data_IF_066662443534
#
_entry.id   IF_066662443534
#
_cell.length_a   1.000
_cell.length_b   1.000
_cell.length_c   1.000
_cell.angle_alpha   90.00
_cell.angle_beta   90.00
_cell.angle_gamma   90.00
#
_symmetry.space_group_name_H-M   'P 1'
#
loop_
_entity.id
_entity.type
_entity.pdbx_description
1 polymer ?
#
# COMPACT_ATOMS: atom_id res chain seq x y z
N UNK A 1 12.59 13.13 -60.89
CA UNK A 1 13.13 12.75 -59.75
C UNK A 1 12.18 12.51 -58.54
N UNK A 2 11.50 11.45 -58.14
CA UNK A 2 10.13 11.64 -57.57
C UNK A 2 10.48 11.16 -56.16
N UNK A 3 10.56 12.55 -54.91
CA UNK A 3 11.11 12.23 -53.97
C UNK A 3 9.91 11.43 -53.14
N UNK A 4 10.00 10.36 -52.75
CA UNK A 4 8.92 9.53 -51.72
C UNK A 4 9.31 9.59 -50.28
N UNK A 5 8.28 10.75 -49.84
CA UNK A 5 8.54 11.36 -48.10
C UNK A 5 8.27 9.65 -47.48
N UNK A 6 8.83 8.71 -47.24
CA UNK A 6 8.15 7.89 -46.36
C UNK A 6 8.01 8.30 -44.69
N UNK A 7 6.77 8.72 -44.59
CA UNK A 7 6.27 9.35 -43.80
C UNK A 7 6.45 7.80 -42.66
N UNK A 8 7.16 7.96 -40.95
CA UNK A 8 7.06 6.81 -40.37
C UNK A 8 6.56 7.13 -39.44
N UNK A 9 5.16 6.39 -39.23
CA UNK A 9 4.13 6.50 -38.32
C UNK A 9 4.98 6.14 -36.94
N UNK A 10 5.55 6.66 -36.00
CA UNK A 10 6.15 5.62 -34.82
C UNK A 10 4.69 5.54 -34.53
N UNK A 11 4.73 3.99 -34.06
CA UNK A 11 3.40 3.73 -32.69
C UNK A 11 4.01 3.86 -31.52
N UNK A 12 3.06 5.12 -30.59
CA UNK A 12 3.36 5.39 -29.44
C UNK A 12 3.21 3.96 -28.87
N UNK A 13 3.43 3.17 -27.97
CA UNK A 13 3.34 2.30 -27.02
C UNK A 13 2.02 2.64 -26.05
N UNK A 14 0.87 2.43 -25.87
CA UNK A 14 0.04 2.90 -24.80
C UNK A 14 0.17 3.03 -23.73
N UNK A 15 0.22 3.87 -23.10
CA UNK A 15 0.58 4.05 -21.28
C UNK A 15 -0.01 2.87 -20.45
N UNK A 16 0.90 2.33 -19.99
CA UNK A 16 -0.09 1.62 -19.05
C UNK A 16 -0.97 2.74 -18.04
N UNK A 17 -2.46 1.69 -17.94
CA UNK A 17 -3.19 2.75 -16.91
C UNK A 17 -3.63 1.58 -15.60
N UNK A 18 -3.36 2.53 -14.34
CA UNK A 18 -3.62 1.90 -12.92
C UNK A 18 -5.11 2.57 -13.13
N UNK A 19 -6.39 1.20 -12.87
CA UNK A 19 -7.20 1.90 -12.54
C UNK A 19 -7.49 2.01 -10.94
N UNK A 20 -7.71 3.51 -10.45
CA UNK A 20 -8.42 3.99 -9.30
C UNK A 20 -9.21 2.73 -8.67
N UNK A 21 -10.16 2.67 -9.19
CA UNK A 21 -10.97 1.63 -7.82
C UNK A 21 -10.13 0.15 -7.46
N UNK A 22 -9.28 -0.16 -8.43
CA UNK A 22 -8.31 -1.24 -7.77
C UNK A 22 -7.10 -1.25 -6.91
N UNK A 23 -7.30 -0.18 -6.30
CA UNK A 23 -6.25 0.02 -5.36
C UNK A 23 -6.71 0.17 -4.32
N UNK A 24 -5.60 -0.26 -3.41
CA UNK A 24 -6.19 -0.64 -1.62
C UNK A 24 -5.47 0.81 -0.86
N UNK A 25 -4.47 1.23 -1.17
CA UNK A 25 -3.84 2.75 -1.01
C UNK A 25 -3.79 3.77 -1.94
N UNK A 26 -4.05 4.96 -1.76
CA UNK A 26 -3.83 5.56 -3.10
C UNK A 26 -3.59 7.17 -2.06
N UNK A 27 -2.33 7.83 -2.39
CA UNK A 27 -2.29 9.25 -2.24
C UNK A 27 -2.32 10.15 -3.64
N UNK A 28 -2.44 11.42 -3.41
CA UNK A 28 -3.11 12.04 -4.70
C UNK A 28 -1.40 13.16 -4.24
N UNK A 29 -1.45 13.30 -3.25
CA UNK A 29 -0.39 15.12 -3.39
C UNK A 29 1.32 14.45 -2.56
N UNK A 30 0.95 13.57 -1.62
CA UNK A 30 2.17 12.93 -0.85
C UNK A 30 2.40 12.05 -0.87
N UNK A 31 3.47 11.73 0.35
CA UNK A 31 3.42 10.32 0.34
C UNK A 31 2.71 9.21 1.09
N UNK A 32 3.71 7.73 0.74
CA UNK A 32 2.55 6.60 1.66
C UNK A 32 3.92 6.25 2.40
N UNK A 33 3.60 6.50 3.35
CA UNK A 33 4.90 5.37 4.51
C UNK A 33 4.44 4.03 5.27
N UNK A 34 4.18 2.86 5.03
CA UNK A 34 4.36 1.73 5.44
C UNK A 34 5.51 1.21 6.25
N UNK A 35 5.38 1.15 7.78
CA UNK A 35 5.79 0.58 8.20
C UNK A 35 6.10 -0.88 8.87
N UNK A 36 7.45 -1.29 9.32
CA UNK A 36 7.75 -2.93 9.33
C UNK A 36 6.85 -3.64 9.83
N UNK A 37 7.17 -5.30 8.99
CA UNK A 37 5.95 -6.10 9.69
C UNK A 37 4.91 -5.99 9.35
N UNK A 38 4.88 -5.70 8.21
CA UNK A 38 2.97 -5.43 8.05
C UNK A 38 2.35 -6.28 6.25
N UNK A 39 1.27 -6.12 6.10
CA UNK A 39 0.92 -7.20 4.72
C UNK A 39 -0.25 -6.03 4.52
N UNK A 40 0.21 -5.95 3.05
CA UNK A 40 -0.92 -4.97 2.22
C UNK A 40 -1.27 -5.85 0.97
N UNK A 41 -1.90 -6.53 0.72
CA UNK A 41 -2.96 -7.45 0.05
C UNK A 41 -3.67 -5.80 -1.27
N UNK A 42 -2.75 -5.96 -1.93
CA UNK A 42 -3.59 -4.84 -2.81
C UNK A 42 -2.68 -4.27 -3.54
N UNK A 43 -3.21 -3.26 -4.50
CA UNK A 43 -1.92 -1.98 -5.11
C UNK A 43 -2.16 -1.09 -4.22
N UNK A 44 -0.43 -0.60 -4.24
CA UNK A 44 -0.83 0.83 -3.77
C UNK A 44 0.09 1.69 -4.73
N UNK A 45 -0.77 2.81 -4.94
CA UNK A 45 -0.35 3.90 -5.57
C UNK A 45 0.20 5.42 -4.78
N UNK A 46 1.02 5.90 -5.69
CA UNK A 46 1.12 7.56 -4.92
C UNK A 46 1.62 8.39 -5.85
N UNK A 47 1.05 9.72 -5.97
CA UNK A 47 1.76 10.28 -7.39
C UNK A 47 3.39 11.05 -6.59
N UNK A 48 2.96 11.48 -5.37
CA UNK A 48 4.94 11.21 -4.39
C UNK A 48 5.21 10.23 -4.26
N UNK A 49 6.34 9.60 -2.94
CA UNK A 49 6.91 9.17 -2.89
C UNK A 49 6.03 7.53 -2.19
N UNK A 50 6.58 6.70 -2.28
CA UNK A 50 6.40 5.40 -1.70
C UNK A 50 7.26 4.56 -0.55
N UNK A 51 7.65 4.75 0.73
CA UNK A 51 8.67 4.36 1.62
C UNK A 51 7.67 2.75 1.97
N UNK A 52 8.07 1.86 1.94
CA UNK A 52 8.01 0.33 2.75
C UNK A 52 9.06 0.27 3.55
N UNK A 53 8.68 -0.06 4.84
CA UNK A 53 9.95 -0.75 5.55
C UNK A 53 10.14 -1.94 5.55
N UNK A 54 11.13 -2.33 6.13
CA UNK A 54 11.66 -3.88 6.02
C UNK A 54 10.91 -4.88 6.43
N UNK A 55 10.64 -5.78 6.37
CA UNK A 55 9.93 -7.45 6.42
C UNK A 55 8.35 -7.13 5.99
N UNK A 56 7.98 -5.16 5.27
CA UNK A 56 6.67 -5.64 4.70
C UNK A 56 6.48 -6.83 3.83
N UNK A 57 5.36 -7.23 3.64
CA UNK A 57 4.81 -7.50 2.25
C UNK A 57 3.70 -7.06 1.78
N UNK A 58 3.85 -7.30 0.00
CA UNK A 58 2.48 -6.01 -0.75
C UNK A 58 2.47 -6.61 -2.10
N UNK A 59 1.34 -6.64 -3.16
CA UNK A 59 1.69 -6.88 -4.02
C UNK A 59 1.81 -5.74 -4.84
N UNK A 60 1.17 -5.18 -6.13
CA UNK A 60 2.08 -3.92 -6.96
C UNK A 60 1.73 -2.63 -6.21
N UNK A 61 2.93 -2.20 -6.35
CA UNK A 61 3.18 -0.91 -6.06
C UNK A 61 3.79 0.41 -7.54
N UNK A 62 2.97 1.41 -7.50
CA UNK A 62 2.98 2.84 -8.27
C UNK A 62 3.22 3.83 -7.95
N UNK A 63 4.29 4.66 -8.40
CA UNK A 63 4.95 5.80 -8.12
C UNK A 63 5.05 7.35 -9.27
N UNK A 64 4.77 8.23 -8.89
CA UNK A 64 4.89 9.10 -9.98
C UNK A 64 6.32 10.04 -9.08
N UNK A 65 6.95 9.48 -8.38
CA UNK A 65 8.30 9.68 -7.61
C UNK A 65 8.87 8.24 -7.45
N UNK A 66 9.46 8.11 -6.33
CA UNK A 66 10.25 7.22 -5.74
C UNK A 66 9.16 6.20 -4.81
N UNK A 67 10.04 5.00 -5.34
CA UNK A 67 9.31 3.91 -4.31
C UNK A 67 10.86 3.05 -4.17
N UNK A 68 10.86 3.15 -2.55
CA UNK A 68 11.72 2.64 -1.82
C UNK A 68 11.35 1.05 -0.86
N UNK A 69 11.78 -0.15 -1.26
CA UNK A 69 11.86 -0.51 -0.01
C UNK A 69 12.77 -1.29 0.89
N UNK A 70 12.54 -1.43 1.96
CA UNK A 70 13.78 -1.28 2.86
C UNK A 70 13.63 -3.07 3.28
N UNK A 71 15.13 -3.52 3.35
CA UNK A 71 15.59 -5.16 3.67
C UNK A 71 14.25 -6.11 4.09
N UNK A 72 14.79 -7.05 3.36
CA UNK A 72 14.03 -8.54 3.47
C UNK A 72 12.80 -8.39 3.22
N UNK A 73 11.85 -7.13 2.02
CA UNK A 73 10.20 -6.75 1.96
C UNK A 73 10.41 -7.85 0.89
N UNK A 74 8.95 -8.30 0.52
CA UNK A 74 8.38 -9.39 -0.25
C UNK A 74 7.34 -8.73 -1.27
N UNK A 75 7.53 -8.67 -2.61
CA UNK A 75 6.59 -7.78 -3.60
C UNK A 75 6.06 -9.15 -4.05
N UNK A 76 4.82 -8.81 -4.49
CA UNK A 76 4.05 -9.66 -5.49
C UNK A 76 3.32 -8.73 -6.75
N UNK A 77 4.17 -8.63 -7.71
CA UNK A 77 3.35 -7.73 -8.52
C UNK A 77 3.99 -6.97 -9.13
N UNK A 78 3.84 -5.98 -9.89
CA UNK A 78 4.32 -4.66 -10.52
C UNK A 78 4.98 -4.00 -10.00
N UNK A 79 6.30 -2.96 -9.85
CA UNK A 79 6.77 -1.87 -9.43
C UNK A 79 6.85 -0.88 -10.43
N UNK A 80 6.33 -0.18 -10.32
CA UNK A 80 6.97 1.38 -11.61
C UNK A 80 6.76 2.39 -10.39
N UNK A 81 8.26 3.19 -10.78
CA UNK A 81 8.27 4.39 -10.32
C UNK A 81 8.78 5.40 -11.48
N UNK A 82 8.35 6.61 -11.47
CA UNK A 82 8.80 7.18 -12.43
C UNK A 82 9.96 8.60 -11.93
N UNK A 83 10.37 7.93 -10.78
CA UNK A 83 11.87 9.01 -10.19
C UNK A 83 12.40 7.41 -9.97
N UNK A 84 13.04 7.05 -8.67
CA UNK A 84 13.84 6.42 -8.47
C UNK A 84 12.97 4.99 -7.76
N UNK A 85 13.30 3.88 -8.44
CA UNK A 85 13.30 2.52 -8.04
C UNK A 85 14.06 2.03 -6.98
N UNK A 86 14.06 2.06 -5.70
CA UNK A 86 15.33 1.36 -4.90
C UNK A 86 14.33 -0.15 -4.17
N UNK A 87 15.71 -1.60 -4.46
CA UNK A 87 15.43 -2.66 -3.13
C UNK A 87 16.18 -2.51 -2.30
N UNK A 88 15.71 -2.73 -0.60
CA UNK A 88 17.08 -3.22 0.40
C UNK A 88 17.20 -4.43 0.05
N UNK A 89 18.17 -4.45 0.93
CA UNK A 89 18.72 -5.93 0.59
C UNK A 89 18.03 -7.02 0.88
N UNK A 90 18.47 -7.87 0.19
CA UNK A 90 17.67 -9.59 0.28
C UNK A 90 16.10 -9.35 -0.05
N UNK A 91 16.18 -8.68 -0.81
CA UNK A 91 14.67 -7.87 -1.21
C UNK A 91 13.89 -9.50 -2.57
N UNK A 92 12.90 -9.63 -2.20
CA UNK A 92 11.91 -11.16 -2.50
C UNK A 92 11.01 -10.52 -3.47
N UNK A 93 11.37 -10.37 -5.02
CA UNK A 93 10.69 -9.54 -5.83
C UNK A 93 9.99 -10.87 -6.83
N UNK A 94 8.16 -11.33 -6.80
CA UNK A 94 7.79 -11.56 -7.78
C UNK A 94 6.97 -10.82 -8.85
N UNK A 95 6.65 -10.32 -9.91
CA UNK A 95 6.90 -9.56 -10.87
C UNK A 95 6.75 -9.75 -12.17
N UNK A 96 6.22 -8.72 -13.36
CA UNK A 96 6.38 -8.86 -14.64
C UNK A 96 7.53 -7.68 -14.46
N UNK A 97 7.50 -6.74 -13.61
CA UNK A 97 8.19 -5.47 -14.35
C UNK A 97 8.59 -5.01 -12.80
N UNK A 98 10.22 -4.78 -12.68
CA UNK A 98 10.82 -3.60 -11.39
C UNK A 98 11.00 -2.20 -11.88
N UNK A 99 10.58 -1.33 -12.46
CA UNK A 99 11.00 -0.13 -12.89
C UNK A 99 11.39 1.35 -12.04
N UNK A 100 12.34 1.55 -12.56
CA UNK A 100 12.33 3.21 -11.71
C UNK A 100 12.31 4.14 -13.75
N UNK A 101 13.28 5.44 -13.27
CA UNK A 101 13.71 6.27 -14.12
C UNK A 101 16.03 5.49 -13.76
N UNK A 102 15.92 5.69 -12.72
CA UNK A 102 16.99 5.42 -11.82
C UNK A 102 16.27 4.09 -10.90
N UNK A 103 17.22 2.40 -11.63
CA UNK A 103 16.95 1.51 -10.36
C UNK A 103 17.75 1.23 -9.87
N UNK A 104 17.79 0.89 -8.34
CA UNK A 104 18.64 0.74 -7.38
C UNK A 104 18.27 -0.58 -6.82
N UNK A 105 18.94 -1.75 -6.91
CA UNK A 105 19.02 -3.19 -6.22
C UNK A 105 20.20 -3.39 -5.66
N UNK A 106 19.87 -3.22 -4.24
CA UNK A 106 21.01 -4.24 -3.33
C UNK A 106 21.25 -5.05 -3.24
N UNK A 107 22.02 -5.85 -2.19
CA UNK A 107 22.67 -6.84 -1.93
C UNK A 107 21.74 -7.70 -1.79
N UNK A 108 21.84 -8.75 -2.53
CA UNK A 108 21.16 -10.81 -2.24
C UNK A 108 19.88 -10.67 -2.61
N UNK A 109 19.45 -9.61 -3.04
CA UNK A 109 18.26 -9.27 -3.60
C UNK A 109 17.48 -10.66 -4.66
N UNK A 110 16.63 -10.96 -4.63
CA UNK A 110 16.03 -11.92 -5.69
C UNK A 110 14.91 -11.60 -6.17
N UNK A 111 15.22 -11.18 -7.79
CA UNK A 111 14.28 -10.69 -8.38
C UNK A 111 13.44 -11.70 -9.89
N UNK A 112 12.60 -12.09 -9.88
CA UNK A 112 11.59 -12.94 -10.86
C UNK A 112 10.99 -11.93 -11.61
N UNK A 113 11.00 -11.82 -12.98
CA UNK A 113 10.89 -10.40 -13.39
C UNK A 113 11.77 -9.61 -14.09
N UNK A 114 11.64 -9.01 -15.13
CA UNK A 114 12.31 -7.84 -15.90
C UNK A 114 12.75 -6.70 -14.95
N UNK A 115 13.56 -6.12 -15.19
CA UNK A 115 14.51 -4.72 -14.20
C UNK A 115 14.54 -3.58 -15.38
N UNK A 116 13.82 -2.84 -15.20
CA UNK A 116 14.12 -1.28 -15.98
C UNK A 116 14.32 -0.21 -15.75
N UNK A 117 15.19 0.38 -16.18
CA UNK A 117 15.57 1.49 -15.90
C UNK A 117 15.53 2.71 -16.96
N UNK A 118 14.39 3.76 -16.90
CA UNK A 118 14.01 4.70 -18.44
C UNK A 118 14.71 5.78 -18.91
N UNK A 119 15.45 6.75 -17.95
CA UNK A 119 15.77 7.48 -18.08
C UNK A 119 17.43 7.41 -17.71
N UNK A 120 17.73 7.38 -16.47
CA UNK A 120 18.90 7.48 -15.85
C UNK A 120 19.53 5.61 -15.66
N UNK A 121 20.21 5.86 -14.60
CA UNK A 121 21.11 4.49 -14.34
C UNK A 121 20.84 3.02 -13.96
N UNK A 122 21.00 2.15 -14.28
CA UNK A 122 20.69 0.82 -13.18
C UNK A 122 21.87 0.47 -12.75
N UNK A 123 21.74 0.17 -11.28
CA UNK A 123 22.56 -0.26 -10.27
C UNK A 123 22.61 -1.80 -9.68
N UNK A 124 22.75 -2.91 -10.12
CA UNK A 124 22.21 -3.93 -9.27
C UNK A 124 23.72 -4.60 -8.22
N UNK A 125 23.72 -4.41 -7.15
CA UNK A 125 24.88 -4.72 -6.14
C UNK A 125 25.21 -6.10 -5.87
N UNK A 126 25.94 -6.24 -5.23
CA UNK A 126 26.68 -7.96 -5.44
C UNK A 126 25.75 -9.20 -5.16
N UNK A 127 25.62 -10.56 -5.98
CA UNK A 127 24.59 -11.10 -5.06
C UNK A 127 23.62 -11.77 -5.49
N UNK A 128 23.07 -10.55 -6.33
CA UNK A 128 21.51 -10.35 -6.94
C UNK A 128 21.28 -11.23 -7.80
N UNK A 129 20.16 -11.64 -7.48
CA UNK A 129 19.93 -12.63 -8.83
C UNK A 129 18.28 -12.57 -9.62
N UNK A 130 18.52 -12.25 -11.18
CA UNK A 130 17.29 -11.52 -11.58
C UNK A 130 16.75 -12.83 -12.38
N UNK A 131 15.36 -13.44 -12.51
CA UNK A 131 15.07 -14.36 -13.50
C UNK A 131 14.19 -13.63 -14.59
N UNK A 132 14.66 -12.82 -15.32
CA UNK A 132 14.16 -11.94 -16.44
C UNK A 132 15.51 -11.37 -17.23
N UNK A 133 14.64 -9.95 -17.70
CA UNK A 133 15.92 -9.27 -17.87
C UNK A 133 16.25 -8.08 -17.37
N UNK A 134 17.51 -7.35 -17.58
CA UNK A 134 18.12 -6.15 -17.03
C UNK A 134 18.18 -5.27 -18.18
N UNK A 135 17.12 -4.14 -18.44
CA UNK A 135 16.72 -2.82 -19.52
C UNK A 135 17.03 -1.75 -18.74
N UNK A 136 18.52 -1.35 -19.46
CA UNK A 136 18.76 0.21 -19.46
C UNK A 136 18.41 1.17 -20.78
N UNK A 137 18.01 2.22 -20.40
CA UNK A 137 18.17 3.43 -21.56
C UNK A 137 19.16 4.48 -21.00
N UNK A 138 20.11 3.98 -20.14
CA UNK A 138 21.75 4.22 -20.05
C UNK A 138 22.66 3.23 -19.36
N UNK A 139 23.94 3.36 -18.43
CA UNK A 139 24.56 2.63 -18.28
C UNK A 139 23.78 1.23 -16.81
N UNK A 140 24.08 0.42 -17.82
CA UNK A 140 23.59 -0.72 -16.43
C UNK A 140 25.02 -1.33 -15.78
N UNK A 141 25.07 -1.47 -14.43
CA UNK A 141 26.03 -1.51 -13.51
C UNK A 141 25.65 -2.76 -12.78
N UNK A 142 26.29 -3.78 -13.17
CA UNK A 142 25.93 -5.43 -12.29
C UNK A 142 27.27 -5.92 -11.31
N UNK A 143 26.75 -5.82 -10.17
CA UNK A 143 28.32 -5.99 -9.35
C UNK A 143 28.41 -7.79 -8.95
N UNK A 144 29.58 -7.60 -8.20
CA UNK A 144 30.32 -9.19 -8.48
C UNK A 144 29.34 -10.43 -7.75
N UNK A 145 29.16 -11.49 -8.09
CA UNK A 145 28.60 -12.91 -7.99
C UNK A 145 27.42 -12.90 -8.44
N UNK A 146 26.76 -11.46 -9.00
CA UNK A 146 24.76 -11.43 -9.62
C UNK A 146 24.84 -12.83 -10.73
N UNK A 147 23.92 -12.83 -10.70
CA UNK A 147 23.08 -13.96 -11.86
C UNK A 147 21.89 -13.33 -12.53
N UNK A 148 21.98 -13.04 -14.05
CA UNK A 148 20.88 -13.20 -14.71
C UNK A 148 20.41 -14.11 -15.73
N UNK A 149 18.99 -14.24 -15.90
CA UNK A 149 18.69 -15.47 -16.52
C UNK A 149 17.61 -15.12 -17.43
N UNK A 150 18.61 -14.04 -18.33
CA UNK A 150 17.75 -13.43 -19.18
C UNK A 150 19.17 -12.17 -20.68
N UNK A 151 18.10 -11.33 -20.57
CA UNK A 151 19.46 -9.95 -21.15
C UNK A 151 20.23 -9.17 -20.25
N UNK A 152 20.61 -8.48 -20.54
CA UNK A 152 21.64 -7.31 -20.37
C UNK A 152 21.89 -6.51 -20.93
N UNK A 153 21.03 -5.32 -21.47
CA UNK A 153 21.27 -4.18 -22.55
C UNK A 153 20.87 -2.63 -21.58
N UNK A 154 22.13 -1.97 -21.76
CA UNK A 154 22.58 -0.60 -22.23
C UNK A 154 21.57 -0.20 -22.91
N UNK A 155 21.77 1.18 -22.93
CA UNK A 155 21.14 2.61 -24.15
C UNK A 155 22.65 2.51 -24.96
N UNK A 156 21.49 2.66 -26.04
CA UNK A 156 22.85 2.78 -27.47
C UNK A 156 23.86 3.89 -26.75
N UNK A 157 24.82 3.86 -27.15
CA UNK A 157 26.10 4.59 -26.41
C UNK A 157 26.72 4.87 -25.14
N UNK A 158 25.77 4.07 -24.41
CA UNK A 158 25.65 3.53 -23.04
C UNK A 158 26.55 2.35 -22.86
N UNK A 159 27.24 2.15 -21.46
CA UNK A 159 28.23 0.79 -20.56
C UNK A 159 27.55 -0.13 -19.87
N UNK A 160 27.39 -1.40 -20.56
CA UNK A 160 27.22 -2.21 -19.73
C UNK A 160 28.25 -3.03 -18.70
N UNK A 161 28.36 -2.43 -18.13
CA UNK A 161 29.30 -3.01 -16.58
C UNK A 161 29.50 -3.96 -15.81
N UNK A 162 30.50 -4.57 -15.87
CA UNK A 162 30.06 -6.25 -14.84
C UNK A 162 31.16 -6.06 -13.84
N UNK A 163 30.65 -6.48 -12.47
CA UNK A 163 32.16 -6.65 -11.27
C UNK A 163 32.67 -8.32 -11.63
N UNK A 164 33.25 -8.74 -10.68
CA UNK A 164 33.90 -10.06 -10.70
C UNK A 164 32.79 -11.19 -10.27
N UNK A 165 32.87 -12.24 -11.72
CA UNK A 165 31.56 -13.28 -11.35
C UNK A 165 30.31 -13.14 -11.87
N UNK A 166 29.98 -12.13 -12.73
CA UNK A 166 29.08 -12.03 -13.19
C UNK A 166 28.23 -13.22 -14.21
N UNK A 167 27.33 -13.71 -14.10
CA UNK A 167 26.83 -14.38 -14.97
C UNK A 167 24.90 -13.67 -15.92
N UNK A 168 25.37 -13.99 -17.08
CA UNK A 168 23.97 -13.59 -17.79
C UNK A 168 24.08 -14.37 -18.55
N UNK A 169 22.68 -15.23 -19.22
CA UNK A 169 22.41 -16.30 -20.18
C UNK A 169 22.36 -15.82 -21.33
N UNK A 170 21.52 -14.57 -21.32
CA UNK A 170 20.92 -13.99 -22.40
C UNK A 170 21.93 -13.37 -23.47
N UNK A 171 21.36 -12.44 -23.88
CA UNK A 171 22.02 -10.92 -25.01
C UNK A 171 22.99 -9.88 -24.10
N UNK A 172 23.94 -9.24 -24.64
CA UNK A 172 24.47 -8.48 -23.73
C UNK A 172 24.75 -7.05 -25.09
N UNK A 173 23.62 -7.44 -25.95
CA UNK A 173 23.37 -5.81 -27.35
C UNK A 173 23.19 -4.84 -26.64
N UNK A 174 22.93 -3.67 -27.15
CA UNK A 174 22.49 -2.69 -26.58
C UNK A 174 20.80 -2.45 -26.48
N UNK A 175 19.89 -1.87 -25.91
CA UNK A 175 18.41 -2.15 -26.21
C UNK A 175 18.36 -0.73 -27.48
N UNK A 176 17.29 -1.92 -28.42
CA UNK A 176 16.91 -1.05 -29.89
C UNK A 176 15.70 -0.07 -29.75
N UNK A 177 15.07 -0.33 -28.40
CA UNK A 177 13.75 0.87 -27.98
C UNK A 177 13.62 1.09 -26.47
N UNK A 178 13.51 2.82 -26.84
CA UNK A 178 13.53 3.02 -25.52
C UNK A 178 11.88 2.66 -24.70
N UNK A 179 12.50 2.60 -23.11
CA UNK A 179 11.06 2.25 -22.23
C UNK A 179 10.56 3.42 -21.82
N UNK A 180 9.11 3.28 -21.87
CA UNK A 180 8.31 4.51 -21.62
C UNK A 180 7.73 4.39 -20.26
N UNK A 181 7.47 5.78 -19.84
CA UNK A 181 6.94 5.95 -18.63
C UNK A 181 5.25 5.66 -18.49
N UNK A 182 4.30 5.87 -17.29
CA UNK A 182 3.40 5.32 -16.94
C UNK A 182 2.86 6.96 -16.08
N UNK A 183 1.01 6.71 -16.23
CA UNK A 183 0.62 7.51 -15.25
C UNK A 183 -0.07 7.23 -14.44
N UNK A 184 -0.21 7.81 -13.23
CA UNK A 184 -1.61 7.34 -12.15
C UNK A 184 -2.96 8.20 -12.63
N UNK A 185 -3.75 7.22 -12.48
CA UNK A 185 -5.25 7.91 -12.52
C UNK A 185 -5.41 9.02 -10.89
N UNK A 186 -6.27 10.25 -11.65
CA UNK A 186 -6.44 11.23 -10.81
C UNK A 186 -7.64 10.35 -9.78
N UNK A 187 -7.55 11.79 -8.64
CA UNK A 187 -8.56 11.15 -7.31
C UNK A 187 -9.67 11.42 -7.71
N UNK A 188 -11.01 11.04 -7.71
CA UNK A 188 -12.37 11.33 -7.95
C UNK A 188 -12.35 12.85 -7.39
N UNK A 189 -13.45 13.62 -7.73
CA UNK A 189 -13.39 14.86 -7.43
C UNK A 189 -13.98 14.62 -5.72
N UNK A 190 -13.53 15.50 -5.08
CA UNK A 190 -14.21 15.71 -3.71
C UNK A 190 -16.06 15.85 -3.88
N UNK A 191 -16.73 15.03 -3.55
CA UNK A 191 -18.39 15.55 -3.47
C UNK A 191 -18.58 16.79 -2.77
N UNK A 192 -19.36 17.32 -3.00
CA UNK A 192 -20.17 18.58 -2.45
C UNK A 192 -20.16 18.38 -0.76
N UNK A 193 -19.56 19.29 0.30
CA UNK A 193 -19.30 18.88 1.70
C UNK A 193 -21.16 19.18 2.31
N UNK A 194 -21.67 18.32 3.14
CA UNK A 194 -22.58 18.31 3.30
C UNK A 194 -22.72 19.36 4.21
N UNK A 195 -24.30 19.95 4.48
CA UNK A 195 -24.65 20.46 5.46
C UNK A 195 -24.27 19.78 6.98
N UNK A 196 -23.70 20.24 8.22
CA UNK A 196 -23.50 19.84 9.32
C UNK A 196 -24.55 19.91 10.39
N UNK A 197 -25.12 19.32 11.07
CA UNK A 197 -26.37 19.60 12.42
C UNK A 197 -25.93 20.31 13.03
N UNK A 198 -26.79 20.62 14.10
CA UNK A 198 -26.43 21.18 15.19
C UNK A 198 -26.39 20.37 16.98
N UNK A 199 -27.45 19.56 16.65
CA UNK A 199 -27.36 18.53 17.48
C UNK A 199 -26.02 17.73 17.96
N UNK A 200 -25.29 17.40 19.13
CA UNK A 200 -24.51 16.67 19.80
C UNK A 200 -25.07 15.48 19.74
N UNK A 201 -24.17 14.21 19.72
CA UNK A 201 -24.36 12.72 20.24
C UNK A 201 -23.53 12.69 20.81
N UNK A 202 -23.67 12.01 22.50
CA UNK A 202 -22.94 11.72 23.27
C UNK A 202 -23.60 10.34 23.85
N UNK A 203 -22.33 9.43 23.93
CA UNK A 203 -22.35 8.08 24.54
C UNK A 203 -21.63 8.18 26.13
N UNK A 204 -21.63 7.84 27.40
CA UNK A 204 -21.15 7.50 28.40
C UNK A 204 -20.20 6.16 27.84
N UNK A 205 -19.22 5.86 29.04
CA UNK A 205 -18.81 5.03 29.06
C UNK A 205 -19.96 3.61 29.09
N UNK A 206 -19.73 2.31 28.38
CA UNK A 206 -20.29 0.96 28.47
C UNK A 206 -22.09 0.91 27.77
N UNK A 207 -22.05 2.23 27.09
CA UNK A 207 -23.64 2.85 26.80
C UNK A 207 -23.52 2.09 25.02
N UNK A 208 -24.93 1.85 24.86
CA UNK A 208 -25.33 2.08 23.18
C UNK A 208 -26.27 2.62 23.06
N UNK A 209 -25.57 3.24 21.91
CA UNK A 209 -26.39 4.91 21.33
C UNK A 209 -26.72 3.99 19.98
N UNK A 210 -27.78 4.45 19.58
CA UNK A 210 -28.60 3.99 18.01
C UNK A 210 -28.72 5.57 17.37
N UNK A 211 -27.97 5.73 16.12
CA UNK A 211 -28.50 6.94 15.65
C UNK A 211 -29.49 6.28 14.34
N UNK A 212 -30.61 7.67 13.98
CA UNK A 212 -31.11 7.48 12.53
C UNK A 212 -30.28 7.88 11.85
N UNK A 213 -29.88 7.81 10.73
CA UNK A 213 -29.28 8.36 9.43
C UNK A 213 -29.92 10.39 9.23
N UNK A 214 -29.05 10.80 9.19
CA UNK A 214 -28.93 12.83 10.01
C UNK A 214 -28.01 13.56 9.27
N UNK A 215 -28.20 14.68 9.90
CA UNK A 215 -26.68 16.00 10.02
C UNK A 215 -27.05 16.34 11.82
N UNK A 216 -26.06 15.48 12.20
CA UNK A 216 -25.30 16.14 13.44
C UNK A 216 -24.17 17.22 13.75
N UNK A 217 -23.88 17.41 14.59
CA UNK A 217 -22.49 18.46 15.17
C UNK A 217 -21.38 17.29 15.36
N UNK A 218 -21.25 17.20 16.62
CA UNK A 218 -20.48 16.30 17.14
C UNK A 218 -20.90 15.21 17.58
N UNK A 219 -20.19 13.91 16.85
CA UNK A 219 -20.25 12.42 17.76
C UNK A 219 -19.14 12.41 18.71
N UNK A 220 -19.75 12.18 19.83
CA UNK A 220 -18.37 11.24 20.88
C UNK A 220 -19.07 10.38 22.00
N UNK A 221 -18.30 9.44 21.52
CA UNK A 221 -18.78 8.13 22.81
C UNK A 221 -17.45 7.40 23.00
N UNK A 222 -18.36 7.55 24.31
CA UNK A 222 -16.86 6.86 25.14
C UNK A 222 -16.67 5.06 25.18
N UNK A 223 -15.28 4.90 26.08
CA UNK A 223 -14.60 3.45 26.17
C UNK A 223 -15.73 2.39 26.07
N UNK A 224 -15.55 1.37 25.70
CA UNK A 224 -16.21 -0.23 25.48
C UNK A 224 -17.39 0.41 25.18
N UNK A 225 -18.52 1.46 24.31
CA UNK A 225 -19.62 1.54 24.26
C UNK A 225 -20.08 0.81 22.74
N UNK A 226 -21.26 0.76 22.46
CA UNK A 226 -21.94 0.23 21.18
C UNK A 226 -22.64 1.56 20.57
N UNK A 227 -22.03 2.19 18.79
CA UNK A 227 -23.08 2.87 18.13
C UNK A 227 -23.20 1.85 17.42
N UNK A 228 -24.57 1.75 17.14
CA UNK A 228 -25.57 0.90 16.13
C UNK A 228 -26.16 1.81 15.16
N UNK A 229 -25.86 1.86 13.68
CA UNK A 229 -25.84 3.10 12.32
C UNK A 229 -26.92 1.78 11.69
N UNK A 230 -27.87 1.72 11.00
CA UNK A 230 -28.53 1.30 9.73
C UNK A 230 -27.88 2.41 8.44
N UNK A 231 -28.74 1.98 7.67
CA UNK A 231 -27.99 1.98 6.01
C UNK A 231 -28.79 3.41 5.67
N UNK A 232 -27.97 4.63 5.29
CA UNK A 232 -27.96 5.91 5.00
C UNK A 232 -26.78 6.46 5.14
N UNK A 233 -27.52 7.88 4.84
CA UNK A 233 -26.54 8.83 5.06
C UNK A 233 -25.91 9.64 6.60
N UNK A 234 -25.03 9.17 7.14
CA UNK A 234 -24.60 10.50 8.70
C UNK A 234 -23.87 11.27 8.15
N UNK A 235 -24.36 12.46 8.64
CA UNK A 235 -23.00 14.05 8.57
C UNK A 235 -22.65 14.17 10.03
N UNK A 236 -21.34 14.08 10.04
CA UNK A 236 -20.86 15.41 11.57
C UNK A 236 -19.58 16.46 11.20
N UNK A 237 -19.78 17.21 12.43
CA UNK A 237 -18.62 17.73 12.33
C UNK A 237 -16.88 16.83 12.24
N UNK A 238 -17.34 16.64 13.93
CA UNK A 238 -16.21 15.62 13.85
C UNK A 238 -16.73 14.25 14.60
N UNK A 239 -16.04 13.38 14.31
CA UNK A 239 -16.87 11.45 15.05
C UNK A 239 -15.06 11.37 15.71
N UNK A 240 -16.00 10.89 17.41
CA UNK A 240 -14.63 10.29 18.12
C UNK A 240 -15.54 9.06 18.62
N UNK A 241 -14.44 8.00 18.47
CA UNK A 241 -14.85 6.64 19.59
C UNK A 241 -13.89 6.36 19.90
N UNK A 242 -13.95 6.51 21.33
CA UNK A 242 -13.05 6.05 22.57
C UNK A 242 -12.63 4.13 22.45
N UNK A 243 -11.71 4.05 23.21
CA UNK A 243 -11.00 2.31 23.28
C UNK A 243 -11.92 1.69 23.18
N UNK A 244 -11.95 0.92 22.70
CA UNK A 244 -12.59 -0.75 22.91
C UNK A 244 -14.30 -0.12 22.21
N UNK A 245 -14.50 1.24 21.14
CA UNK A 245 -15.82 0.94 20.99
C UNK A 245 -16.30 0.21 19.98
N UNK A 246 -17.96 -0.21 19.87
CA UNK A 246 -18.07 -1.17 18.64
C UNK A 246 -18.84 -0.46 18.11
N UNK A 247 -18.38 -0.27 16.79
CA UNK A 247 -19.88 0.08 15.57
C UNK A 247 -20.52 -0.82 14.66
N UNK A 248 -21.72 -1.21 14.95
CA UNK A 248 -22.46 -1.53 14.21
C UNK A 248 -23.33 -1.16 13.31
N UNK A 249 -22.57 -1.41 12.25
CA UNK A 249 -23.15 -0.92 10.66
C UNK A 249 -24.22 -2.42 10.08
N UNK A 250 -25.53 -2.02 10.00
CA UNK A 250 -26.53 -2.69 9.27
C UNK A 250 -26.75 -2.12 7.93
N UNK A 251 -26.33 -2.41 7.18
CA UNK A 251 -26.18 -1.94 5.28
C UNK A 251 -27.45 -3.57 4.83
N UNK A 252 -28.00 -3.61 5.64
CA UNK A 252 -28.93 -4.62 5.01
C UNK A 252 -30.06 -3.81 3.99
N UNK A 253 -30.47 -2.32 4.26
CA UNK A 253 -31.32 -1.51 3.53
C UNK A 253 -30.70 -0.89 2.81
N UNK A 254 -28.97 -1.23 1.97
CA UNK A 254 -27.96 -0.48 1.18
C UNK A 254 -27.24 0.10 1.97
N UNK A 255 -26.39 1.16 1.35
CA UNK A 255 -24.65 1.47 2.00
C UNK A 255 -24.91 2.34 3.04
N UNK A 256 -24.09 2.72 4.22
CA UNK A 256 -24.53 3.51 5.03
C UNK A 256 -23.17 4.40 4.60
N UNK A 257 -23.33 5.59 4.87
CA UNK A 257 -22.11 6.95 3.93
C UNK A 257 -22.20 7.90 5.37
N UNK A 258 -20.83 7.94 6.15
CA UNK A 258 -20.54 8.69 6.63
C UNK A 258 -19.29 9.99 6.70
N UNK A 259 -19.95 10.95 6.90
CA UNK A 259 -19.67 12.35 5.93
C UNK A 259 -18.94 13.02 6.88
N UNK A 260 -17.85 13.04 6.92
CA UNK A 260 -17.33 14.27 8.88
C UNK A 260 -16.28 14.80 7.79
N UNK A 261 -16.41 16.12 8.69
CA UNK A 261 -15.94 17.66 8.42
C UNK A 261 -14.51 18.22 8.42
N UNK A 262 -14.19 17.78 9.68
CA UNK A 262 -13.36 18.12 10.52
C UNK A 262 -12.20 17.23 11.21
N UNK A 263 -12.71 15.65 11.50
CA UNK A 263 -11.55 15.00 12.29
C UNK A 263 -12.42 13.51 12.44
N UNK A 264 -11.78 12.54 11.56
CA UNK A 264 -12.40 11.24 12.02
C UNK A 264 -11.30 10.52 12.79
N UNK A 265 -11.72 9.99 14.35
CA UNK A 265 -10.66 9.75 15.01
C UNK A 265 -11.07 8.37 16.23
N UNK A 266 -10.41 8.00 16.26
CA UNK A 266 -10.78 6.58 17.02
C UNK A 266 -9.83 6.16 18.59
N UNK A 267 -10.05 6.18 19.34
CA UNK A 267 -9.28 5.48 20.37
C UNK A 267 -8.60 4.09 19.76
N UNK A 268 -8.45 3.17 20.67
CA UNK A 268 -7.45 1.78 20.23
C UNK A 268 -8.61 0.59 20.75
N UNK A 269 -8.45 -0.30 19.57
CA UNK A 269 -8.68 -1.33 19.38
C UNK A 269 -10.72 -1.37 19.35
N UNK A 270 -10.99 0.33 18.59
CA UNK A 270 -12.07 0.11 18.19
C UNK A 270 -12.84 -0.90 16.76
N UNK A 271 -13.42 -1.54 16.77
CA UNK A 271 -14.41 -2.50 15.87
C UNK A 271 -15.79 -1.84 14.85
N UNK A 272 -15.32 -1.87 13.74
CA UNK A 272 -16.35 -1.79 12.50
C UNK A 272 -17.02 -2.83 12.47
N UNK A 273 -18.10 -3.07 12.31
CA UNK A 273 -18.63 -4.43 12.24
C UNK A 273 -19.65 -4.57 11.68
N UNK A 274 -19.91 -4.29 9.69
CA UNK A 274 -21.00 -4.61 9.07
C UNK A 274 -21.65 -5.47 9.01
N UNK A 275 -22.43 -5.29 8.61
CA UNK A 275 -23.35 -6.68 8.42
C UNK A 275 -24.65 -6.31 7.09
N UNK A 276 -24.53 -7.18 6.34
CA UNK A 276 -25.36 -6.64 4.84
C UNK A 276 -24.81 -6.86 3.41
N UNK A 277 -25.26 -6.48 2.73
CA UNK A 277 -24.36 -6.68 1.34
C UNK A 277 -23.97 -5.03 0.94
N UNK A 278 -24.85 -3.98 1.77
CA UNK A 278 -24.09 -2.59 1.33
C UNK A 278 -22.23 -2.42 1.81
N UNK A 279 -22.19 -1.09 1.52
CA UNK A 279 -20.78 -0.80 1.51
C UNK A 279 -20.89 0.28 2.87
N UNK A 280 -19.75 0.09 3.31
CA UNK A 280 -19.47 1.34 4.33
C UNK A 280 -18.93 2.20 3.95
N UNK A 281 -19.04 3.35 3.42
CA UNK A 281 -18.16 4.41 2.94
C UNK A 281 -18.37 5.66 4.12
N UNK A 282 -16.61 6.39 4.11
CA UNK A 282 -16.21 7.04 5.05
C UNK A 282 -15.81 8.14 4.48
N UNK A 283 -16.60 9.62 4.13
CA UNK A 283 -15.71 10.68 3.47
C UNK A 283 -15.35 11.63 4.48
N UNK A 284 -13.93 11.77 4.91
CA UNK A 284 -13.27 12.67 5.74
C UNK A 284 -13.20 14.10 4.85
N UNK A 285 -14.01 14.89 4.70
CA UNK A 285 -13.84 16.26 3.93
C UNK A 285 -13.28 17.58 4.61
N UNK A 286 -13.03 18.44 4.25
CA UNK A 286 -11.85 19.72 4.75
C UNK A 286 -10.52 19.15 5.38
N UNK A 287 -9.63 20.25 5.67
CA UNK A 287 -8.26 19.96 6.50
C UNK A 287 -8.44 19.04 7.67
N UNK A 288 -9.68 18.24 7.61
CA UNK A 288 -9.90 17.55 8.95
C UNK A 288 -8.46 15.77 8.52
N UNK A 289 -8.32 15.05 9.21
CA UNK A 289 -7.08 14.26 9.25
C UNK A 289 -8.23 13.08 9.52
N UNK A 290 -7.32 11.68 9.54
CA UNK A 290 -8.28 10.36 9.94
C UNK A 290 -7.28 10.15 10.72
N UNK A 291 -7.25 9.67 12.20
CA UNK A 291 -6.30 9.00 13.22
C UNK A 291 -6.92 7.70 13.77
N UNK A 292 -6.45 7.06 13.38
CA UNK A 292 -7.13 5.59 13.95
C UNK A 292 -5.85 5.01 15.24
N UNK A 293 -6.47 4.41 16.04
CA UNK A 293 -5.82 4.32 17.33
C UNK A 293 -4.76 2.83 16.76
N UNK A 294 -4.16 2.36 17.80
CA UNK A 294 -3.68 0.61 18.12
C UNK A 294 -4.88 -0.19 17.36
N UNK A 295 -4.87 -0.98 16.68
CA UNK A 295 -5.23 -2.45 16.94
C UNK A 295 -6.80 -2.34 16.44
N UNK A 296 -7.19 -1.09 15.78
CA UNK A 296 -8.37 -0.84 14.96
C UNK A 296 -9.04 -2.09 14.22
N UNK A 297 -10.03 -2.61 14.08
CA UNK A 297 -10.44 -3.61 12.83
C UNK A 297 -11.60 -2.85 12.51
N UNK A 298 -11.63 -2.40 11.02
CA UNK A 298 -12.37 -1.91 9.95
C UNK A 298 -12.58 -2.52 8.49
N UNK A 299 -13.92 -2.48 8.32
CA UNK A 299 -14.42 -2.99 7.53
C UNK A 299 -15.15 -1.31 6.08
N UNK A 300 -14.41 -0.73 5.55
CA UNK A 300 -14.91 0.38 4.93
C UNK A 300 -13.95 0.56 3.60
N UNK A 301 -14.68 1.63 2.81
CA UNK A 301 -14.17 2.31 1.65
C UNK A 301 -14.25 3.61 2.44
N UNK A 302 -12.54 4.32 2.58
CA UNK A 302 -12.37 5.52 2.93
C UNK A 302 -11.64 6.39 2.29
N UNK A 303 -11.82 8.01 1.86
CA UNK A 303 -11.74 8.80 1.51
C UNK A 303 -11.75 10.13 2.14
N UNK A 304 -10.08 10.52 2.05
CA UNK A 304 -9.72 11.72 2.76
C UNK A 304 -9.14 12.64 1.89
N UNK A 305 -10.47 13.78 1.75
CA UNK A 305 -10.34 14.89 0.92
C UNK A 305 -9.32 15.74 0.76
N UNK A 306 -8.84 16.35 1.70
CA UNK A 306 -7.86 17.22 1.68
C UNK A 306 -7.05 16.90 2.92
N UNK A 307 -7.07 16.13 4.33
CA UNK A 307 -6.45 15.61 5.14
C UNK A 307 -5.26 14.51 4.89
N UNK A 308 -4.88 14.28 6.31
CA UNK A 308 -3.80 13.09 5.95
C UNK A 308 -4.63 11.80 6.58
N UNK A 309 -4.62 10.41 6.47
CA UNK A 309 -4.95 9.29 6.97
C UNK A 309 -3.47 8.59 8.02
N UNK A 310 -3.71 8.45 8.84
CA UNK A 310 -2.93 7.89 10.17
C UNK A 310 -3.49 6.85 10.87
N UNK A 311 -2.64 5.68 11.19
CA UNK A 311 -2.84 4.53 11.60
C UNK A 311 -1.68 4.47 12.90
N UNK A 312 -1.69 4.12 13.67
CA UNK A 312 -1.38 3.12 15.28
C UNK A 312 -0.66 1.96 14.09
N UNK A 313 0.01 1.36 15.41
CA UNK A 313 0.38 -0.21 14.85
C UNK A 313 -1.00 -0.99 15.12
N UNK A 314 -0.77 -2.28 14.34
CA UNK A 314 -1.75 -3.49 14.12
C UNK A 314 -3.52 -3.20 13.42
N UNK A 315 -3.28 -2.25 13.03
CA UNK A 315 -4.44 -1.99 12.07
C UNK A 315 -4.90 -3.26 11.42
N UNK A 316 -5.95 -3.18 11.26
CA UNK A 316 -7.05 -4.24 10.29
C UNK A 316 -7.46 -3.95 9.20
N UNK A 317 -7.62 -4.04 8.46
CA UNK A 317 -8.39 -2.88 7.19
C UNK A 317 -8.69 -3.60 6.18
N UNK A 318 -9.99 -3.73 5.65
CA UNK A 318 -10.40 -4.00 4.53
C UNK A 318 -11.30 -3.53 3.70
N UNK A 319 -11.14 -2.81 2.74
CA UNK A 319 -11.67 -2.18 1.79
C UNK A 319 -10.13 -1.08 0.91
N UNK A 320 -10.79 0.03 1.02
CA UNK A 320 -9.55 1.12 0.23
C UNK A 320 -9.91 2.00 0.92
N UNK A 321 -8.17 2.86 1.34
CA UNK A 321 -8.28 4.41 1.87
C UNK A 321 -7.40 5.12 0.44
N UNK A 322 -8.41 6.28 0.09
CA UNK A 322 -7.41 7.01 -0.79
C UNK A 322 -7.46 8.27 0.27
N UNK A 323 -6.49 9.07 0.29
CA UNK A 323 -6.23 10.34 0.81
C UNK A 323 -5.56 11.17 -0.62
N UNK A 324 -6.06 12.62 -0.26
CA UNK A 324 -5.20 13.19 -1.00
C UNK A 324 -3.99 14.07 -0.53
N UNK A 325 -3.43 13.92 0.71
CA UNK A 325 -2.03 13.60 1.93
C UNK A 325 -1.69 12.80 2.20
N UNK A 326 -0.97 12.44 2.72
CA UNK A 326 0.01 11.58 2.90
C UNK A 326 -1.16 10.33 3.85
N UNK A 327 -0.48 9.48 3.79
CA UNK A 327 -0.80 8.12 4.10
C UNK A 327 -0.25 7.89 5.62
N UNK A 328 -0.02 7.47 6.32
CA UNK A 328 0.93 6.60 7.44
C UNK A 328 0.90 5.73 7.96
N UNK A 329 1.34 4.58 8.17
CA UNK A 329 0.27 3.10 8.68
C UNK A 329 1.44 2.62 9.44
N UNK A 330 1.65 2.67 10.82
CA UNK A 330 2.50 2.14 11.68
C UNK A 330 2.81 0.59 11.48
N UNK A 331 3.20 0.07 12.38
CA UNK A 331 3.86 -1.49 12.79
C UNK A 331 3.25 -2.60 12.45
N UNK A 332 2.86 -3.68 11.91
CA UNK A 332 1.96 -4.71 12.07
C UNK A 332 0.84 -4.66 11.32
N UNK A 333 0.45 -3.40 10.52
CA UNK A 333 -0.78 -3.41 10.29
C UNK A 333 -1.20 -4.73 8.82
N UNK A 334 -2.10 -4.96 9.23
CA UNK A 334 -3.19 -6.01 7.87
C UNK A 334 -3.62 -5.24 6.98
N UNK A 335 -3.61 -5.30 5.57
CA UNK A 335 -4.48 -4.20 5.00
C UNK A 335 -4.86 -5.29 3.49
N UNK A 336 -6.05 -5.56 3.26
CA UNK A 336 -6.86 -6.53 3.02
C UNK A 336 -7.91 -5.70 1.40
N UNK A 337 -7.93 -5.43 0.18
CA UNK A 337 -8.15 -4.69 -0.74
C UNK A 337 -9.69 -6.30 -0.95
N UNK A 338 -10.98 -4.98 -0.71
CA UNK A 338 -11.84 -5.76 -1.33
C UNK A 338 -12.79 -5.16 -2.37
N UNK A 339 -12.93 -5.34 -3.63
CA UNK A 339 -13.76 -5.35 -4.41
C UNK A 339 -15.01 -5.18 -3.99
N UNK A 340 -15.92 -4.55 -3.40
CA UNK A 340 -17.35 -4.24 -3.58
C UNK A 340 -17.92 -5.32 -2.33
N UNK A 341 -17.41 -5.57 -1.23
CA UNK A 341 -18.03 -5.81 -0.08
C UNK A 341 -18.27 -7.16 0.03
N UNK A 342 -17.62 -8.39 -0.74
CA UNK A 342 -17.64 -9.74 -0.78
C UNK A 342 -17.51 -9.93 0.90
N UNK A 343 -17.87 -10.74 1.69
CA UNK A 343 -17.80 -11.67 2.63
C UNK A 343 -16.27 -12.15 2.53
N UNK A 344 -15.36 -11.50 3.21
CA UNK A 344 -14.24 -12.15 3.52
C UNK A 344 -14.16 -13.05 4.33
N UNK A 345 -13.87 -14.47 3.99
CA UNK A 345 -13.28 -15.81 4.86
C UNK A 345 -12.15 -15.29 5.96
N UNK A 346 -12.36 -14.94 6.60
CA UNK A 346 -10.91 -14.10 7.51
C UNK A 346 -9.88 -14.77 7.17
N UNK A 347 -8.57 -14.43 7.52
CA UNK A 347 -6.96 -14.89 7.33
C UNK A 347 -7.38 -15.81 8.16
N UNK A 348 -7.27 -17.08 7.95
CA UNK A 348 -7.03 -18.04 9.26
C UNK A 348 -5.87 -17.25 10.34
N UNK A 349 -6.04 -16.68 11.57
CA UNK A 349 -5.31 -16.34 11.95
C UNK A 349 -4.07 -16.55 12.05
N UNK A 350 -2.85 -15.30 11.57
CA UNK A 350 -2.00 -15.65 11.22
C UNK A 350 -0.69 -16.77 12.01
N UNK A 351 -0.77 -17.53 11.50
CA UNK A 351 -0.11 -18.79 12.53
C UNK A 351 1.65 -18.39 13.05
N UNK A 352 1.88 -17.16 12.24
CA UNK A 352 3.06 -16.88 12.98
C UNK A 352 2.66 -16.54 14.09
N UNK A 353 1.51 -15.63 14.69
CA UNK A 353 1.18 -15.77 16.15
C UNK A 353 1.58 -16.98 17.23
N UNK A 354 0.64 -18.20 16.76
CA UNK A 354 1.49 -19.52 17.16
C UNK A 354 2.11 -20.20 17.10
N UNK A 355 3.48 -19.97 15.89
CA UNK A 355 4.48 -20.53 15.80
C UNK A 355 5.48 -19.24 16.69
N UNK A 356 5.33 -18.18 16.56
CA UNK A 356 6.00 -17.03 17.47
C UNK A 356 5.78 -17.81 19.02
N UNK A 357 4.86 -17.94 19.49
CA UNK A 357 4.18 -18.49 20.33
C UNK A 357 5.17 -20.26 20.97
N UNK A 358 4.97 -21.01 20.19
CA UNK A 358 5.17 -22.30 20.52
C UNK A 358 7.01 -21.86 20.44
N UNK A 359 7.84 -21.03 19.51
CA UNK A 359 8.81 -20.89 19.57
C UNK A 359 9.48 -20.27 21.05
N UNK A 360 8.91 -18.96 21.16
CA UNK A 360 9.34 -18.83 22.81
C UNK A 360 8.91 -19.49 23.96
N UNK A 361 7.72 -20.49 23.93
CA UNK A 361 7.73 -21.74 24.53
C UNK A 361 9.02 -22.40 24.87
N UNK A 362 9.33 -22.87 23.42
CA UNK A 362 10.77 -23.91 23.16
C UNK A 362 11.67 -23.31 24.11
N UNK A 363 11.66 -21.87 23.54
CA UNK A 363 13.09 -21.29 23.83
C UNK A 363 13.38 -21.31 25.70
N UNK A 364 11.88 -20.75 26.45
CA UNK A 364 11.63 -21.19 27.82
C UNK A 364 12.06 -22.70 28.16
N UNK A 365 11.46 -23.09 27.71
CA UNK A 365 11.63 -25.31 28.20
C UNK A 365 13.64 -25.40 27.70
N UNK A 366 13.99 -24.60 26.48
CA UNK A 366 15.31 -24.59 26.45
C UNK A 366 16.50 -24.20 27.78
N UNK A 367 15.67 -22.75 28.52
CA UNK A 367 16.48 -22.34 29.35
C UNK A 367 16.61 -23.27 30.94
N UNK A 368 15.03 -23.60 31.49
CA UNK A 368 15.28 -24.81 32.41
C UNK A 368 16.13 -25.55 32.52
N UNK A 369 16.74 -26.26 31.44
CA UNK A 369 17.30 -27.39 31.29
C UNK A 369 18.88 -27.52 31.99
N UNK A 370 19.17 -26.39 31.93
CA UNK A 370 20.78 -25.96 32.45
C UNK A 370 20.72 -25.75 33.38
N UNK A 371 19.96 -25.59 34.15
CA UNK A 371 20.14 -25.84 35.96
C UNK A 371 20.25 -26.92 36.75
N UNK A 372 20.35 -27.78 36.72
CA UNK A 372 20.56 -29.25 36.95
C UNK A 372 21.82 -29.88 36.40
N UNK A 373 22.74 -29.47 37.73
CA UNK A 373 24.55 -30.35 37.32
C UNK A 373 24.59 -29.57 38.64
N UNK A 374 24.53 -30.45 39.80
CA UNK A 374 24.92 -30.21 41.07
C UNK A 374 25.17 -32.11 41.79
#
# INVERSE_FOLDING_TARGET
MVVGLILAVAATAAADTVDINSLLLYSEQETIVLQRDSFYFGAIAAKQDVDIKERVRTDAVYSEANVSFGDDAVVRGRVLANAVATAGMRLDFVGSDFTGNTVNINTDATIQGDVQARSDTMALQSGATVTGSLLGNRDVAVGDNSTIYGDASAGIGYNLIFGANVTVTGSTDPLDKAIAAFTLPLMPAEPTRPRIGRTNVRGSAESTVTLAPGSYKDLSIEQDSVLNLSSGTYVFKSFWMAKRGIVNVDTSGGDVVINVTSGFDTGQYVQFNPSGEGKVIINVHGNGGVWLGLGNMMKANMFVWNGIFGADKNLQFMGTILAKKNISIDEGAALYYSQGGGNYQGVPEPISLAVLAAGAVMMLLRRRRRHVVT
#
